data_IF_600105456209
#
_entry.id   IF_600105456209
#
_cell.length_a   1.000
_cell.length_b   1.000
_cell.length_c   1.000
_cell.angle_alpha   90.00
_cell.angle_beta   90.00
_cell.angle_gamma   90.00
#
_symmetry.space_group_name_H-M   'P 1'
#
loop_
_entity.id
_entity.type
_entity.pdbx_description
1 polymer ?
#
# COMPACT_ATOMS: atom_id res chain seq x y z
N UNK A 1 -20.27 10.94 -2.61
CA UNK A 1 -19.25 11.39 -1.72
C UNK A 1 -17.35 10.51 -2.41
N UNK A 2 -16.65 11.18 -2.20
CA UNK A 2 -15.36 10.64 -2.49
C UNK A 2 -14.76 9.68 -1.55
N UNK A 3 -14.71 8.41 -2.10
CA UNK A 3 -14.46 7.41 -1.87
C UNK A 3 -12.75 7.39 -1.72
N UNK A 4 -12.41 7.07 -0.47
CA UNK A 4 -10.11 6.64 -0.55
C UNK A 4 -10.49 5.40 -0.15
N UNK A 5 -9.35 5.60 -0.34
CA UNK A 5 -8.38 3.95 1.17
C UNK A 5 -7.34 4.95 1.18
N UNK A 6 -7.51 4.80 2.66
CA UNK A 6 -5.98 5.94 3.60
C UNK A 6 -4.90 5.17 3.35
N UNK A 7 -4.71 3.98 3.47
CA UNK A 7 -3.66 2.99 3.22
C UNK A 7 -3.10 3.56 1.59
N UNK A 8 -3.48 3.94 0.91
CA UNK A 8 -3.21 4.13 -0.50
C UNK A 8 -2.63 5.40 -0.42
N UNK A 9 -3.66 6.38 -0.10
CA UNK A 9 -3.06 7.92 0.35
C UNK A 9 -1.62 8.38 1.07
N UNK A 10 -1.57 6.87 1.90
CA UNK A 10 -0.26 7.54 2.72
C UNK A 10 0.95 6.71 1.77
N UNK A 11 0.53 5.73 1.21
CA UNK A 11 1.84 4.69 0.61
C UNK A 11 1.82 5.98 -0.66
N UNK A 12 0.85 6.34 -1.62
CA UNK A 12 1.54 7.65 -2.55
C UNK A 12 2.18 8.79 -1.95
N UNK A 13 1.62 8.91 -0.71
CA UNK A 13 2.47 10.30 0.10
C UNK A 13 3.91 9.55 0.86
N UNK A 14 4.06 8.53 0.74
CA UNK A 14 5.88 7.85 1.27
C UNK A 14 6.38 7.34 -0.02
N UNK A 15 6.06 6.73 -1.13
CA UNK A 15 6.91 6.38 -2.21
C UNK A 15 6.84 7.15 -3.78
N UNK A 16 5.08 7.51 -3.65
CA UNK A 16 5.03 8.19 -5.19
C UNK A 16 3.92 9.99 -4.99
N UNK A 17 4.70 10.82 -4.57
CA UNK A 17 3.54 11.95 -4.17
C UNK A 17 3.49 12.89 -5.72
N UNK A 18 4.41 12.55 -6.43
CA UNK A 18 4.38 13.26 -8.25
C UNK A 18 3.41 12.54 -8.38
N UNK A 19 2.51 10.95 -8.23
CA UNK A 19 2.17 10.58 -8.72
C UNK A 19 2.39 10.28 -10.35
N UNK A 20 3.92 9.68 -10.37
CA UNK A 20 4.31 9.37 -11.72
C UNK A 20 3.98 7.84 -11.99
N UNK A 21 4.10 7.40 -13.06
CA UNK A 21 3.22 6.06 -13.40
C UNK A 21 4.38 5.63 -14.37
N UNK A 22 5.28 4.44 -13.59
CA UNK A 22 6.37 3.68 -13.75
C UNK A 22 6.37 3.60 -15.18
N UNK A 23 7.10 3.03 -15.72
CA UNK A 23 7.68 2.40 -16.96
C UNK A 23 8.21 0.79 -17.13
N UNK A 24 6.54 0.30 -17.27
CA UNK A 24 6.28 -0.92 -16.74
C UNK A 24 6.87 -2.11 -18.04
N UNK A 25 8.07 -1.52 -18.64
CA UNK A 25 8.78 -2.32 -19.54
C UNK A 25 10.15 -3.48 -18.80
N UNK A 26 10.78 -3.00 -17.95
CA UNK A 26 11.75 -3.64 -17.23
C UNK A 26 11.56 -4.14 -15.90
N UNK A 27 11.70 -5.53 -15.27
CA UNK A 27 11.20 -6.18 -13.70
C UNK A 27 13.49 -5.71 -13.67
N UNK A 28 13.69 -4.70 -13.64
CA UNK A 28 14.94 -5.06 -12.46
C UNK A 28 14.92 -4.88 -11.34
N UNK A 29 15.40 -5.61 -10.42
CA UNK A 29 15.84 -5.40 -9.20
C UNK A 29 16.75 -4.67 -8.83
N UNK A 30 16.21 -3.16 -8.75
CA UNK A 30 17.27 -2.04 -9.12
C UNK A 30 17.78 -1.57 -7.51
N UNK A 31 19.32 -2.43 -6.91
CA UNK A 31 19.82 -2.02 -5.84
C UNK A 31 20.39 -0.94 -6.08
N UNK A 32 20.53 0.15 -5.18
CA UNK A 32 21.13 1.47 -5.43
C UNK A 32 22.85 1.57 -5.52
N UNK A 33 23.28 1.25 -6.62
CA UNK A 33 24.66 0.49 -6.57
C UNK A 33 25.73 2.04 -6.56
N UNK A 34 24.92 2.96 -7.07
CA UNK A 34 25.77 4.59 -6.39
C UNK A 34 26.17 4.62 -4.93
N UNK A 35 25.02 4.44 -4.29
CA UNK A 35 25.52 4.67 -2.68
C UNK A 35 25.91 3.66 -2.12
N UNK A 36 25.85 2.16 -2.76
CA UNK A 36 27.33 1.16 -2.56
C UNK A 36 28.28 1.41 -2.83
N UNK A 37 28.83 2.06 -3.81
CA UNK A 37 29.93 2.50 -4.23
C UNK A 37 30.05 3.75 -3.47
N UNK A 38 29.98 4.57 -3.18
CA UNK A 38 29.91 5.65 -1.98
C UNK A 38 29.91 4.50 -0.48
N UNK A 39 29.51 3.95 -0.11
CA UNK A 39 30.09 3.30 1.47
C UNK A 39 31.62 2.38 1.19
N UNK A 40 31.38 1.85 -0.57
CA UNK A 40 32.77 1.37 -0.80
C UNK A 40 33.87 2.14 -0.60
N UNK A 41 33.64 3.39 -1.23
CA UNK A 41 34.62 4.39 -1.30
C UNK A 41 35.35 5.13 -0.12
N UNK A 42 33.84 5.53 0.78
CA UNK A 42 34.11 6.16 2.16
C UNK A 42 34.90 4.94 3.38
N UNK A 43 34.48 3.61 3.24
CA UNK A 43 35.09 2.57 4.14
C UNK A 43 36.67 2.15 3.23
N UNK A 44 37.06 2.91 2.35
CA UNK A 44 38.36 3.14 1.94
C UNK A 44 38.36 1.51 1.42
N UNK A 45 37.94 0.63 0.97
CA UNK A 45 37.73 -0.84 0.64
C UNK A 45 38.31 -0.73 -0.88
N UNK A 46 39.38 -1.05 -1.60
CA UNK A 46 39.91 -1.27 -3.03
C UNK A 46 38.94 -2.62 -3.30
N UNK A 47 38.62 -2.18 -4.85
CA UNK A 47 38.43 -3.25 -5.65
C UNK A 47 38.50 -4.62 -5.72
N UNK A 48 39.84 -4.23 -6.01
CA UNK A 48 40.59 -5.71 -5.62
C UNK A 48 40.37 -6.00 -4.14
N UNK A 49 40.17 -6.05 -3.34
CA UNK A 49 39.52 -6.58 -2.32
C UNK A 49 38.30 -7.51 -2.58
N UNK A 50 37.35 -6.91 -3.43
CA UNK A 50 36.50 -7.73 -3.99
C UNK A 50 36.60 -9.27 -4.80
N UNK A 51 37.75 -8.73 -5.60
CA UNK A 51 38.05 -9.99 -6.64
C UNK A 51 38.63 -10.83 -5.67
N UNK A 52 39.63 -10.65 -4.89
CA UNK A 52 40.29 -11.66 -4.27
C UNK A 52 39.42 -12.28 -3.25
N UNK A 53 38.61 -11.81 -2.84
CA UNK A 53 37.22 -12.10 -1.51
C UNK A 53 35.62 -12.85 -2.13
N UNK A 54 35.21 -12.27 -3.60
CA UNK A 54 34.55 -12.77 -3.46
C UNK A 54 34.20 -13.61 -5.54
N UNK A 55 35.66 -13.35 -5.93
CA UNK A 55 36.13 -13.43 -6.97
C UNK A 55 35.17 -12.73 -8.27
N UNK A 56 34.96 -11.44 -8.05
CA UNK A 56 34.30 -10.25 -8.57
C UNK A 56 35.59 -9.57 -9.16
N UNK A 57 35.66 -9.89 -10.36
CA UNK A 57 37.15 -9.13 -11.34
C UNK A 57 36.27 -7.05 -11.35
N UNK A 58 37.51 -6.60 -11.49
CA UNK A 58 37.38 -4.99 -11.48
C UNK A 58 36.42 -4.76 -12.34
N UNK A 59 36.66 -5.10 -13.38
CA UNK A 59 35.97 -4.92 -14.50
C UNK A 59 33.97 -4.91 -14.57
N UNK A 60 34.02 -5.95 -14.04
CA UNK A 60 32.14 -6.91 -13.62
C UNK A 60 32.17 -5.86 -12.56
N UNK A 61 32.55 -5.49 -11.78
CA UNK A 61 32.51 -4.68 -10.71
C UNK A 61 31.88 -2.97 -11.27
N UNK A 62 32.65 -2.62 -11.85
CA UNK A 62 32.31 -1.05 -12.77
C UNK A 62 31.15 -1.41 -13.90
N UNK A 63 31.40 -2.36 -14.24
CA UNK A 63 29.94 -2.48 -15.42
C UNK A 63 28.58 -2.79 -14.69
N UNK A 64 29.03 -3.45 -13.44
CA UNK A 64 27.76 -3.76 -12.51
C UNK A 64 27.32 -2.17 -11.99
N UNK A 65 28.13 -1.33 -11.41
CA UNK A 65 28.09 0.28 -10.69
C UNK A 65 27.07 0.83 -11.64
N UNK A 66 27.57 0.89 -12.99
CA UNK A 66 27.30 1.52 -14.29
C UNK A 66 26.12 1.15 -14.45
N UNK A 67 25.14 0.29 -14.37
CA UNK A 67 24.10 -0.65 -14.74
C UNK A 67 24.04 -0.88 -16.27
N UNK A 68 25.06 -1.15 -16.49
CA UNK A 68 25.57 -2.12 -17.64
C UNK A 68 25.51 -3.46 -17.58
N UNK A 69 25.30 -4.17 -16.66
CA UNK A 69 25.02 -6.00 -16.16
C UNK A 69 24.61 -5.72 -14.61
N UNK A 70 24.00 -7.36 -14.80
CA UNK A 70 23.61 -7.58 -13.64
C UNK A 70 24.45 -8.44 -13.11
N UNK A 71 24.70 -8.60 -11.38
CA UNK A 71 25.45 -9.63 -10.54
C UNK A 71 24.60 -10.81 -10.27
N UNK A 72 25.24 -12.18 -10.32
CA UNK A 72 24.37 -13.21 -9.29
C UNK A 72 24.09 -12.58 -7.64
N UNK A 73 23.13 -13.01 -7.31
CA UNK A 73 23.28 -12.69 -5.83
C UNK A 73 23.84 -12.73 -5.19
N UNK A 74 24.70 -14.41 -5.01
CA UNK A 74 25.78 -14.54 -4.59
C UNK A 74 26.97 -13.93 -4.62
N UNK A 75 26.94 -13.11 -5.36
CA UNK A 75 27.97 -11.72 -5.38
C UNK A 75 27.27 -10.38 -4.82
N UNK A 76 25.81 -10.42 -4.86
CA UNK A 76 25.73 -9.24 -3.97
C UNK A 76 25.56 -9.43 -2.83
N UNK A 77 25.56 -10.43 -2.13
CA UNK A 77 25.85 -10.90 -0.46
C UNK A 77 26.97 -11.03 -0.63
N UNK A 78 28.08 -11.66 -1.18
CA UNK A 78 29.53 -11.24 -1.39
C UNK A 78 29.72 -9.82 -1.22
N UNK A 79 29.30 -8.88 -1.68
CA UNK A 79 29.31 -7.55 -1.15
C UNK A 79 29.04 -6.43 -0.31
N UNK A 80 27.93 -7.32 -0.23
CA UNK A 80 26.77 -7.12 1.62
C UNK A 80 28.37 -7.04 2.86
N UNK A 81 28.73 -8.13 2.45
CA UNK A 81 29.61 -9.10 3.32
C UNK A 81 30.92 -8.08 3.37
N UNK A 82 31.13 -7.59 2.80
CA UNK A 82 32.14 -6.86 2.73
C UNK A 82 32.61 -5.34 2.87
N UNK A 83 31.07 -5.40 2.27
CA UNK A 83 31.03 -3.71 3.14
C UNK A 83 30.41 -3.39 4.42
N UNK A 84 30.25 -4.81 5.08
CA UNK A 84 29.81 -5.02 6.52
C UNK A 84 28.47 -4.14 6.40
N UNK A 85 27.56 -4.37 5.60
CA UNK A 85 25.91 -4.12 5.39
C UNK A 85 25.05 -5.27 6.28
N UNK A 86 23.95 -4.47 7.02
CA UNK A 86 23.28 -5.84 7.39
C UNK A 86 22.32 -6.08 6.63
N UNK A 87 21.62 -6.97 7.17
CA UNK A 87 20.30 -7.30 5.87
C UNK A 87 19.49 -6.45 5.83
N UNK A 88 19.30 -5.42 6.55
CA UNK A 88 18.42 -4.43 6.92
C UNK A 88 18.51 -2.90 6.10
N UNK A 89 19.79 -3.07 6.57
CA UNK A 89 20.63 -1.74 5.38
C UNK A 89 21.12 -2.12 3.87
N UNK A 90 20.72 -3.58 3.80
CA UNK A 90 20.99 -3.58 2.41
C UNK A 90 19.60 -3.77 1.27
N UNK A 91 18.16 -3.93 2.40
CA UNK A 91 17.03 -3.86 2.15
C UNK A 91 17.04 -2.55 2.04
N UNK A 92 17.00 -1.74 2.84
CA UNK A 92 16.92 -0.19 2.49
C UNK A 92 17.81 0.37 1.44
N UNK A 93 18.75 -0.38 0.92
CA UNK A 93 19.26 -0.05 -0.42
C UNK A 93 18.78 -0.47 -1.89
N UNK A 94 17.64 -1.66 -1.69
CA UNK A 94 16.66 -1.99 -2.95
C UNK A 94 16.27 -0.35 -2.98
N UNK A 95 16.34 0.50 -4.37
CA UNK A 95 15.45 1.20 -4.53
C UNK A 95 14.22 1.45 -4.36
N UNK A 96 13.50 2.33 -3.71
CA UNK A 96 11.79 2.32 -3.45
C UNK A 96 11.20 2.11 -4.88
N UNK A 97 11.96 2.18 -6.27
CA UNK A 97 11.41 2.41 -7.24
C UNK A 97 11.28 0.75 -8.18
N UNK A 98 11.75 -0.30 -7.17
CA UNK A 98 11.79 -2.08 -7.32
C UNK A 98 10.12 -2.83 -7.15
N UNK A 99 9.37 -1.50 -6.02
CA UNK A 99 8.12 -2.36 -6.52
C UNK A 99 6.90 -1.63 -7.35
N UNK A 100 7.46 -1.19 -8.79
CA UNK A 100 6.50 -0.86 -9.65
C UNK A 100 5.56 -1.69 -9.64
N UNK A 101 5.19 -2.54 -8.82
CA UNK A 101 3.51 -3.13 -8.99
C UNK A 101 2.71 -2.34 -7.80
N UNK A 102 3.24 -1.96 -6.82
CA UNK A 102 2.79 -1.41 -5.48
C UNK A 102 2.62 0.33 -6.54
N UNK A 103 3.96 0.41 -7.00
CA UNK A 103 3.33 2.13 -7.50
C UNK A 103 2.35 2.02 -8.53
N UNK A 104 2.76 1.23 -9.00
CA UNK A 104 1.36 1.23 -10.36
C UNK A 104 0.39 0.93 -9.36
N UNK A 105 0.35 0.13 -9.11
CA UNK A 105 -1.35 -0.10 -8.09
C UNK A 105 -1.77 0.67 -7.57
N UNK A 106 -0.84 1.73 -6.91
CA UNK A 106 -1.19 2.59 -5.81
C UNK A 106 -1.57 3.87 -6.73
N UNK A 107 -1.27 4.45 -7.75
CA UNK A 107 -1.48 5.44 -8.64
C UNK A 107 -3.15 4.70 -9.61
N UNK A 108 -3.28 3.77 -9.57
CA UNK A 108 -4.50 3.11 -10.39
C UNK A 108 -5.61 3.20 -9.36
N UNK A 109 -5.30 2.74 -7.56
CA UNK A 109 -6.30 2.35 -7.18
C UNK A 109 -6.56 4.17 -6.57
N UNK A 110 -5.54 4.90 -6.38
CA UNK A 110 -6.25 6.45 -5.54
C UNK A 110 -6.56 7.43 -7.08
N UNK A 111 -6.18 6.91 -8.06
CA UNK A 111 -6.40 8.23 -9.62
C UNK A 111 -8.38 6.94 -10.01
N UNK A 112 -8.40 5.90 -9.64
CA UNK A 112 -9.62 4.89 -10.04
C UNK A 112 -11.01 5.39 -8.80
N UNK A 113 -10.52 5.93 -7.65
CA UNK A 113 -11.43 6.49 -6.43
C UNK A 113 -11.73 7.69 -6.57
N UNK A 114 -11.16 8.54 -6.88
CA UNK A 114 -11.03 10.19 -7.23
C UNK A 114 -12.13 10.62 -7.85
N UNK A 115 -12.93 11.65 -7.82
CA UNK A 115 -14.02 12.36 -8.70
C UNK A 115 -13.35 13.35 -9.78
N UNK A 116 -12.01 14.16 -9.07
CA UNK A 116 -11.43 15.00 -9.88
C UNK A 116 -11.20 14.31 -11.48
N UNK A 117 -11.36 15.61 -12.41
CA UNK A 117 -11.43 15.74 -13.67
C UNK A 117 -9.80 14.96 -14.18
N UNK A 118 -8.75 15.30 -13.86
CA UNK A 118 -7.35 15.50 -13.52
C UNK A 118 -6.90 14.16 -13.32
N UNK A 119 -7.39 13.54 -12.13
CA UNK A 119 -7.63 12.06 -11.77
C UNK A 119 -8.01 10.90 -12.72
N UNK A 120 -9.10 11.39 -13.15
CA UNK A 120 -9.44 10.34 -14.37
C UNK A 120 -8.71 10.33 -15.34
N UNK A 121 -8.44 11.67 -16.10
CA UNK A 121 -7.54 11.56 -16.75
C UNK A 121 -5.77 10.20 -16.53
N UNK A 122 -5.38 10.30 -15.60
CA UNK A 122 -4.65 9.94 -14.74
C UNK A 122 -4.59 8.26 -15.05
N UNK A 123 -6.04 7.93 -14.97
CA UNK A 123 -6.43 6.83 -14.48
C UNK A 123 -6.76 6.16 -16.46
N UNK A 124 -7.37 7.13 -16.90
CA UNK A 124 -7.05 6.15 -18.46
C UNK A 124 -5.38 6.00 -18.60
N UNK A 125 -4.79 6.61 -18.32
CA UNK A 125 -2.92 6.51 -18.72
C UNK A 125 -3.04 5.15 -18.14
N UNK A 126 -2.99 4.99 -17.01
CA UNK A 126 -2.43 3.94 -16.46
C UNK A 126 -3.19 2.94 -17.18
N UNK A 127 -4.60 2.97 -17.17
CA UNK A 127 -4.99 1.75 -18.05
C UNK A 127 -4.50 1.44 -19.43
N UNK A 128 -4.18 2.67 -19.62
CA UNK A 128 -3.82 2.31 -21.18
C UNK A 128 -2.16 1.40 -20.99
N UNK A 129 -1.44 1.72 -20.09
CA UNK A 129 -0.28 1.19 -19.80
C UNK A 129 -0.58 -0.36 -19.26
N UNK A 130 -1.85 -0.74 -19.03
CA UNK A 130 -1.68 -1.73 -18.42
C UNK A 130 -2.35 -2.83 -19.27
N UNK A 131 -2.93 -2.63 -20.58
CA UNK A 131 -3.19 -2.88 -21.70
C UNK A 131 -2.20 -3.67 -22.56
N UNK A 132 -1.18 -3.13 -22.79
CA UNK A 132 -0.15 -4.60 -23.06
C UNK A 132 -0.22 -6.12 -22.20
N UNK A 133 -1.11 -5.84 -20.77
CA UNK A 133 -0.34 -7.28 -20.65
C UNK A 133 -1.65 -8.00 -20.31
N UNK A 134 -2.99 -7.51 -21.08
CA UNK A 134 -3.97 -8.27 -21.20
C UNK A 134 -3.75 -9.43 -22.46
N UNK A 135 -2.71 -9.36 -23.32
CA UNK A 135 -2.27 -11.40 -23.66
C UNK A 135 -1.37 -11.84 -22.95
N UNK A 136 -0.66 -11.06 -21.74
CA UNK A 136 0.48 -12.11 -21.42
C UNK A 136 0.24 -13.30 -21.02
N UNK A 137 1.16 -13.77 -20.70
CA UNK A 137 1.11 -15.42 -20.32
C UNK A 137 1.00 -15.33 -18.94
N UNK A 138 1.17 -16.28 -17.53
CA UNK A 138 1.38 -16.63 -16.44
C UNK A 138 2.43 -15.78 -15.71
N UNK A 139 3.21 -15.58 -16.35
CA UNK A 139 4.41 -14.81 -15.87
C UNK A 139 3.82 -13.53 -15.34
N UNK A 140 2.68 -12.60 -15.98
CA UNK A 140 2.47 -11.00 -15.30
C UNK A 140 0.96 -11.50 -14.79
N UNK A 141 0.89 -11.82 -13.94
CA UNK A 141 -0.08 -12.34 -12.77
C UNK A 141 -0.26 -10.69 -12.20
N UNK A 142 -0.03 -10.13 -11.72
CA UNK A 142 0.50 -8.75 -10.86
C UNK A 142 -0.36 -7.90 -11.92
N UNK A 143 0.24 -7.76 -13.06
CA UNK A 143 -0.41 -6.99 -13.77
C UNK A 143 -1.87 -7.11 -14.52
N UNK A 144 -2.00 -8.38 -14.36
CA UNK A 144 -3.44 -9.01 -14.95
C UNK A 144 -4.34 -8.78 -14.14
N UNK A 145 -3.59 -8.53 -12.84
CA UNK A 145 -5.27 -8.23 -11.71
C UNK A 145 -5.87 -6.90 -11.61
N UNK A 146 -4.74 -6.14 -11.83
CA UNK A 146 -4.55 -4.51 -12.04
C UNK A 146 -5.48 -4.25 -13.19
N UNK A 147 -5.38 -4.64 -14.12
CA UNK A 147 -6.13 -4.39 -15.38
C UNK A 147 -7.11 -4.92 -15.37
N UNK A 148 -7.47 -6.40 -14.22
CA UNK A 148 -8.78 -6.44 -14.42
C UNK A 148 -9.97 -5.66 -13.43
N UNK A 149 -9.11 -5.07 -12.15
CA UNK A 149 -9.08 -4.40 -11.16
C UNK A 149 -9.69 -2.85 -11.95
N UNK A 150 -8.86 -2.13 -12.82
CA UNK A 150 -9.25 -1.08 -14.05
C UNK A 150 -10.66 -1.42 -14.63
N UNK A 151 -10.94 -2.80 -15.34
CA UNK A 151 -11.57 -3.09 -16.32
C UNK A 151 -12.95 -2.98 -15.24
N UNK A 152 -12.89 -3.53 -13.99
CA UNK A 152 -13.81 -3.31 -13.13
C UNK A 152 -13.89 -2.36 -12.92
N UNK A 153 -13.43 -1.09 -12.69
CA UNK A 153 -14.06 0.22 -12.20
C UNK A 153 -14.52 1.16 -13.52
N UNK A 154 -13.69 0.93 -14.57
CA UNK A 154 -14.33 1.55 -16.19
C UNK A 154 -15.56 0.49 -16.42
N UNK A 155 -15.91 -0.51 -16.11
CA UNK A 155 -17.15 -0.92 -16.67
C UNK A 155 -18.58 -0.40 -15.39
N UNK A 156 -18.36 -0.36 -14.22
CA UNK A 156 -19.17 0.13 -13.13
C UNK A 156 -19.36 1.44 -13.59
N UNK A 157 -18.21 2.05 -13.42
CA UNK A 157 -18.43 4.06 -14.28
C UNK A 157 -19.56 4.43 -15.29
N UNK A 158 -19.47 2.73 -16.43
CA UNK A 158 -20.26 2.81 -17.82
C UNK A 158 -21.60 2.45 -17.41
N UNK A 159 -21.74 1.74 -15.87
CA UNK A 159 -23.06 1.13 -15.75
C UNK A 159 -22.98 -0.59 -15.75
N UNK A 160 -22.35 -1.01 -16.38
CA UNK A 160 -21.83 -2.44 -17.06
C UNK A 160 -21.43 -2.97 -16.13
N UNK A 161 -21.30 -4.01 -15.44
CA UNK A 161 -20.34 -5.04 -14.41
C UNK A 161 -19.50 -5.29 -15.50
N UNK A 162 -18.10 -5.41 -15.34
CA UNK A 162 -17.58 -6.68 -16.29
C UNK A 162 -17.03 -8.12 -15.78
N UNK A 163 -18.07 -8.63 -15.36
CA UNK A 163 -18.36 -9.96 -14.31
C UNK A 163 -17.41 -11.02 -14.43
N UNK A 164 -16.42 -11.34 -15.65
CA UNK A 164 -15.25 -11.99 -15.91
C UNK A 164 -14.36 -10.91 -15.32
N UNK A 165 -13.93 -10.11 -14.97
CA UNK A 165 -12.61 -9.03 -14.41
C UNK A 165 -13.06 -9.54 -13.12
N UNK A 166 -14.28 -9.05 -12.35
CA UNK A 166 -14.83 -9.70 -10.77
C UNK A 166 -14.25 -10.75 -10.63
N UNK A 167 -14.90 -11.88 -11.17
CA UNK A 167 -14.64 -13.21 -10.87
C UNK A 167 -12.84 -13.28 -10.99
N UNK A 168 -12.52 -13.25 -11.81
CA UNK A 168 -10.78 -12.97 -12.04
C UNK A 168 -9.95 -12.47 -10.60
N UNK A 169 -10.80 -11.43 -10.22
CA UNK A 169 -10.36 -10.87 -8.87
C UNK A 169 -10.71 -11.93 -7.85
N UNK A 170 -11.83 -12.32 -7.43
CA UNK A 170 -12.73 -13.08 -6.43
C UNK A 170 -11.85 -14.18 -6.65
N UNK A 171 -11.73 -15.26 -7.45
CA UNK A 171 -10.96 -16.40 -7.76
C UNK A 171 -9.84 -16.18 -7.24
N UNK A 172 -8.59 -15.19 -7.64
CA UNK A 172 -7.65 -14.92 -7.21
C UNK A 172 -7.38 -14.66 -5.25
N UNK A 173 -8.17 -14.30 -4.98
CA UNK A 173 -8.74 -13.97 -3.15
C UNK A 173 -8.81 -15.39 -2.74
N UNK A 174 -9.84 -15.81 -2.97
CA UNK A 174 -10.08 -16.96 -2.44
C UNK A 174 -9.52 -18.24 -2.87
N UNK A 175 -8.13 -17.94 -3.77
CA UNK A 175 -7.43 -19.41 -3.65
C UNK A 175 -6.18 -18.97 -3.10
N UNK A 176 -6.06 -17.81 -2.30
CA UNK A 176 -4.73 -16.91 -1.90
C UNK A 176 -4.51 -17.22 -0.12
N UNK A 177 -3.75 -18.45 0.35
CA UNK A 177 -3.78 -18.33 1.84
C UNK A 177 -3.14 -17.30 2.92
N UNK A 178 -2.27 -16.29 1.98
CA UNK A 178 -1.68 -15.13 2.41
C UNK A 178 -1.35 -14.38 1.56
N UNK A 179 -1.60 -13.31 2.09
CA UNK A 179 -1.63 -11.53 1.50
C UNK A 179 -0.64 -10.54 1.69
N UNK A 180 0.04 -10.38 0.45
CA UNK A 180 1.18 -9.52 0.79
C UNK A 180 0.52 -7.95 0.82
N UNK A 181 1.14 -7.29 0.86
CA UNK A 181 0.77 -6.06 0.61
C UNK A 181 0.16 -5.38 -0.21
N UNK A 182 0.70 -5.62 -1.78
CA UNK A 182 -0.11 -5.66 -2.56
C UNK A 182 -1.41 -6.00 -2.88
N UNK A 183 -1.41 -7.36 -2.30
CA UNK A 183 -3.05 -8.22 -2.43
C UNK A 183 -3.80 -7.72 -1.32
N UNK A 184 -3.27 -6.86 0.08
CA UNK A 184 -4.42 -6.20 0.69
C UNK A 184 -4.90 -5.07 0.36
N UNK A 185 -4.01 -4.16 -0.63
CA UNK A 185 -4.57 -3.28 -1.69
C UNK A 185 -5.80 -3.06 -2.25
N UNK A 186 -5.12 -4.01 -3.66
CA UNK A 186 -6.07 -4.43 -4.12
C UNK A 186 -7.77 -5.40 -3.51
N UNK A 187 -7.53 -5.77 -2.81
CA UNK A 187 -8.63 -6.29 -1.96
C UNK A 187 -9.36 -5.70 -1.65
N UNK A 188 -8.91 -4.13 -0.58
CA UNK A 188 -9.28 -3.42 -0.11
C UNK A 188 -10.41 -2.75 -1.34
N UNK A 189 -9.07 -2.10 -2.52
CA UNK A 189 -10.16 -1.47 -3.16
C UNK A 189 -11.00 -1.92 -4.12
N UNK A 190 -10.87 -3.55 -4.10
CA UNK A 190 -12.04 -4.57 -4.97
C UNK A 190 -12.96 -4.25 -4.04
N UNK A 191 -13.35 -4.42 -2.68
CA UNK A 191 -14.41 -3.85 -1.75
C UNK A 191 -14.79 -2.92 -1.86
N UNK A 192 -14.10 -1.79 -1.80
CA UNK A 192 -15.07 -0.30 -1.93
C UNK A 192 -15.26 -0.02 -3.21
N UNK A 193 -14.68 -0.25 -4.18
CA UNK A 193 -15.97 -0.49 -5.77
C UNK A 193 -16.73 -1.37 -5.55
N UNK A 194 -16.73 -2.42 -4.79
CA UNK A 194 -18.17 -3.21 -4.36
C UNK A 194 -19.28 -2.34 -4.00
N UNK A 195 -18.70 -1.51 -3.08
CA UNK A 195 -19.67 -1.01 -1.99
C UNK A 195 -20.35 0.02 -2.82
N UNK A 196 -19.02 1.05 -3.59
CA UNK A 196 -19.77 2.10 -4.34
C UNK A 196 -20.95 2.21 -4.95
N UNK A 197 -20.42 0.63 -5.91
CA UNK A 197 -21.25 0.44 -6.90
C UNK A 197 -22.27 -0.55 -6.95
N UNK A 198 -22.66 -0.75 -5.29
CA UNK A 198 -23.67 -1.46 -5.06
C UNK A 198 -23.63 -3.33 -5.24
N UNK A 199 -22.44 -3.55 -5.90
CA UNK A 199 -22.28 -5.15 -6.31
C UNK A 199 -22.59 -6.09 -5.36
N UNK A 200 -23.09 -6.99 -5.81
CA UNK A 200 -23.50 -8.10 -5.20
C UNK A 200 -22.50 -8.75 -4.04
N UNK A 201 -23.00 -9.07 -2.81
CA UNK A 201 -21.89 -9.80 -1.65
C UNK A 201 -21.46 -11.08 -2.49
N UNK A 202 -20.43 -11.66 -2.36
CA UNK A 202 -19.99 -12.70 -2.68
C UNK A 202 -18.93 -13.52 -1.36
N UNK A 203 -18.32 -14.55 -2.18
CA UNK A 203 -17.14 -15.15 -0.57
C UNK A 203 -16.13 -14.35 -0.53
N UNK A 204 -16.36 -13.38 -1.01
CA UNK A 204 -14.84 -11.89 -0.83
C UNK A 204 -15.16 -11.98 0.40
N UNK A 205 -16.55 -11.06 0.38
CA UNK A 205 -16.78 -10.63 1.93
C UNK A 205 -16.56 -11.41 3.35
N UNK A 206 -17.07 -12.62 2.85
CA UNK A 206 -17.26 -14.20 3.70
C UNK A 206 -15.61 -14.07 4.15
N UNK A 207 -14.46 -14.04 3.79
CA UNK A 207 -13.31 -14.64 3.49
C UNK A 207 -12.32 -13.17 3.97
N UNK A 208 -13.07 -12.03 4.47
CA UNK A 208 -12.56 -10.90 4.91
C UNK A 208 -11.51 -10.97 6.25
N UNK A 209 -11.67 -12.30 6.93
CA UNK A 209 -11.28 -12.25 8.51
C UNK A 209 -9.69 -12.96 8.04
N UNK A 210 -9.56 -13.73 6.67
CA UNK A 210 -7.49 -13.87 6.16
C UNK A 210 -7.38 -12.46 6.11
N UNK A 211 -7.89 -11.80 5.83
CA UNK A 211 -7.40 -10.22 5.40
C UNK A 211 -7.05 -9.49 5.99
N UNK A 212 -7.67 -9.71 7.33
CA UNK A 212 -8.14 -9.18 9.07
C UNK A 212 -6.47 -9.84 9.42
N UNK A 213 -6.74 -11.25 9.68
CA UNK A 213 -5.42 -12.24 10.04
C UNK A 213 -4.35 -11.88 9.62
N UNK A 214 -4.10 -11.29 7.83
CA UNK A 214 -2.65 -11.02 7.75
C UNK A 214 -2.31 -9.77 7.72
N UNK A 215 -2.90 -8.90 8.07
CA UNK A 215 -2.63 -7.42 8.35
C UNK A 215 -2.47 -7.21 10.04
N UNK A 216 -2.97 -7.96 10.53
CA UNK A 216 -2.20 -8.39 12.26
C UNK A 216 -1.12 -9.19 12.23
N UNK A 217 -0.66 -9.72 11.55
CA UNK A 217 0.61 -10.63 11.31
C UNK A 217 1.64 -9.84 10.55
N UNK A 218 0.97 -8.84 9.73
CA UNK A 218 2.18 -7.33 9.26
C UNK A 218 2.61 -6.55 10.22
N UNK A 219 1.29 -6.32 11.33
CA UNK A 219 1.72 -5.38 12.61
C UNK A 219 2.82 -6.30 13.53
N UNK A 220 2.61 -7.73 13.31
CA UNK A 220 3.18 -8.26 14.51
C UNK A 220 5.26 -8.70 13.96
N UNK A 221 4.86 -8.65 13.06
CA UNK A 221 6.42 -8.69 12.53
C UNK A 221 7.04 -7.46 11.94
N UNK A 222 8.50 -7.44 12.46
CA UNK A 222 9.17 -6.21 13.03
C UNK A 222 9.71 -5.39 11.92
N UNK A 223 9.58 -5.86 10.82
CA UNK A 223 10.66 -5.90 9.96
C UNK A 223 10.65 -4.10 8.95
N UNK A 224 9.73 -3.40 8.54
CA UNK A 224 9.40 -2.21 8.15
C UNK A 224 8.82 -1.46 8.46
N UNK A 225 9.74 -0.20 9.11
CA UNK A 225 9.32 1.24 9.69
C UNK A 225 8.59 1.80 8.57
N UNK A 226 8.89 2.31 7.53
CA UNK A 226 8.73 2.78 6.63
C UNK A 226 6.93 2.67 6.10
N UNK A 227 6.58 1.12 5.79
CA UNK A 227 4.72 0.74 5.98
C UNK A 227 3.93 1.05 6.57
N UNK A 228 4.47 1.20 8.11
CA UNK A 228 3.70 1.12 9.48
C UNK A 228 2.62 2.27 8.94
N UNK A 229 2.69 3.20 8.57
CA UNK A 229 1.71 4.41 8.25
C UNK A 229 0.63 4.06 7.35
N UNK A 230 1.18 3.19 5.99
CA UNK A 230 0.22 2.11 5.21
C UNK A 230 -0.40 1.28 6.19
N UNK A 231 -0.35 0.33 6.71
CA UNK A 231 -0.37 -0.89 7.60
C UNK A 231 -1.73 -0.09 8.43
N UNK A 232 -1.31 0.72 9.13
CA UNK A 232 -2.74 1.40 9.85
C UNK A 232 -3.63 2.46 8.99
N UNK A 233 -2.90 2.32 7.81
CA UNK A 233 -4.05 3.02 6.69
C UNK A 233 -4.90 1.74 6.98
N UNK A 234 -4.72 0.51 5.92
CA UNK A 234 -5.51 -0.29 5.91
C UNK A 234 -5.98 -1.10 6.87
N UNK A 235 -5.71 -0.77 8.45
CA UNK A 235 -6.72 -1.53 9.24
C UNK A 235 -7.93 -0.32 9.43
N UNK A 236 -7.63 0.50 9.17
CA UNK A 236 -8.63 2.15 8.73
C UNK A 236 -9.75 1.44 7.94
N UNK A 237 -8.75 1.55 6.62
CA UNK A 237 -9.46 1.34 5.91
C UNK A 237 -10.85 -0.40 5.74
N UNK A 238 -9.89 -1.18 6.19
CA UNK A 238 -10.63 -2.89 6.25
C UNK A 238 -11.89 -2.25 7.38
N UNK A 239 -11.73 -1.51 8.67
CA UNK A 239 -12.72 -1.19 10.00
C UNK A 239 -13.94 -0.12 8.95
N UNK A 240 -13.19 0.56 7.88
CA UNK A 240 -14.79 0.91 7.23
C UNK A 240 -15.27 0.06 6.49
N UNK A 241 -14.69 -0.82 6.22
CA UNK A 241 -15.68 -2.16 4.77
C UNK A 241 -16.33 -2.61 5.51
N UNK A 242 -15.90 -3.04 7.06
CA UNK A 242 -16.84 -3.92 7.78
C UNK A 242 -18.06 -3.19 8.53
N UNK A 243 -17.70 -1.88 8.87
CA UNK A 243 -18.51 -0.72 9.40
C UNK A 243 -19.81 -0.54 7.76
N UNK A 244 -19.46 -0.38 6.60
CA UNK A 244 -20.43 -0.59 5.43
C UNK A 244 -21.20 -1.93 5.38
N UNK A 245 -20.77 -2.76 6.28
CA UNK A 245 -21.33 -3.80 5.85
C UNK A 245 -21.89 -4.06 7.05
N UNK A 246 -22.21 -3.66 7.91
CA UNK A 246 -22.93 -3.35 9.16
C UNK A 246 -22.20 -3.94 10.53
N UNK A 247 -20.95 -4.63 9.62
CA UNK A 247 -19.67 -5.22 11.44
C UNK A 247 -19.17 -4.70 12.24
N UNK A 248 -20.02 -4.06 12.59
CA UNK A 248 -19.21 -2.72 13.40
C UNK A 248 -18.36 -3.52 14.69
N UNK A 249 -18.98 -4.90 14.97
CA UNK A 249 -18.35 -5.42 16.34
C UNK A 249 -16.93 -6.00 16.15
N UNK A 250 -17.16 -6.09 14.63
CA UNK A 250 -15.73 -7.48 14.01
C UNK A 250 -15.04 -5.67 13.92
N UNK A 251 -15.31 -4.61 13.32
CA UNK A 251 -14.64 -3.15 13.43
C UNK A 251 -14.12 -2.93 14.80
N UNK A 252 -14.48 -3.06 15.29
CA UNK A 252 -14.22 -2.70 16.59
C UNK A 252 -13.12 -3.52 17.33
N UNK A 253 -13.18 -4.85 17.46
CA UNK A 253 -12.39 -6.18 17.36
C UNK A 253 -11.21 -5.94 16.81
N UNK A 254 -11.36 -5.86 15.61
CA UNK A 254 -9.89 -5.29 14.65
C UNK A 254 -9.44 -3.87 14.87
N UNK A 255 -10.16 -3.37 15.39
CA UNK A 255 -9.22 -1.64 16.13
C UNK A 255 -8.80 -1.65 17.28
N UNK A 256 -9.26 -2.70 17.96
CA UNK A 256 -8.82 -2.99 19.15
C UNK A 256 -7.71 -3.86 19.20
N UNK A 257 -7.32 -4.83 18.68
CA UNK A 257 -6.48 -5.68 18.18
C UNK A 257 -5.35 -5.32 17.34
N UNK A 258 -5.31 -4.43 16.52
CA UNK A 258 -4.14 -3.98 15.83
C UNK A 258 -3.74 -2.68 16.75
N UNK A 259 -4.35 -1.85 17.58
CA UNK A 259 -3.70 -0.81 18.37
C UNK A 259 -2.95 -1.64 19.62
N UNK A 260 -3.40 -2.70 20.06
CA UNK A 260 -2.56 -3.61 21.16
C UNK A 260 -1.39 -4.21 20.67
N UNK A 261 -1.56 -5.12 19.22
CA UNK A 261 -0.03 -5.01 18.76
C UNK A 261 0.24 -3.78 18.40
N UNK A 262 0.20 -2.71 17.45
CA UNK A 262 0.61 -1.79 17.65
C UNK A 262 1.70 -0.93 18.91
N UNK A 263 0.95 -0.50 19.64
CA UNK A 263 1.45 -0.76 21.46
C UNK A 263 2.61 -1.44 21.34
N UNK A 264 2.65 -2.38 21.37
CA UNK A 264 3.34 -3.57 22.02
C UNK A 264 4.77 -3.95 21.02
N UNK A 265 4.52 -3.45 19.77
CA UNK A 265 5.61 -3.83 18.98
C UNK A 265 6.24 -2.66 18.07
N UNK A 266 5.53 -1.41 18.01
CA UNK A 266 5.65 -0.52 17.52
C UNK A 266 5.61 0.87 18.23
N UNK A 267 6.91 1.52 18.01
CA UNK A 267 6.54 3.16 18.66
C UNK A 267 5.68 3.90 17.49
N UNK A 268 4.32 3.66 17.92
CA UNK A 268 3.23 4.62 17.07
C UNK A 268 3.71 6.01 17.43
N UNK A 269 3.64 7.09 16.58
CA UNK A 269 3.46 8.48 16.89
C UNK A 269 1.97 8.43 17.36
N UNK A 270 1.85 9.68 18.17
CA UNK A 270 0.41 10.11 18.64
C UNK A 270 -0.44 10.40 18.01
N UNK A 271 -0.31 10.81 16.57
CA UNK A 271 -1.47 10.96 15.58
C UNK A 271 -2.26 10.03 15.57
N UNK A 272 -1.47 8.79 14.54
CA UNK A 272 -1.83 7.29 14.57
C UNK A 272 -2.80 6.94 15.33
N UNK A 273 -2.15 7.18 16.55
CA UNK A 273 -2.91 6.48 17.58
C UNK A 273 -4.21 7.25 18.18
N UNK A 274 -4.25 8.92 17.95
CA UNK A 274 -5.19 9.84 18.08
C UNK A 274 -6.35 9.37 16.90
N UNK A 275 -6.04 9.11 16.10
CA UNK A 275 -6.92 8.69 14.76
C UNK A 275 -7.41 7.26 15.05
N UNK A 276 -6.40 6.33 15.49
CA UNK A 276 -7.47 5.17 15.40
C UNK A 276 -8.56 4.92 17.02
N UNK A 277 -7.97 5.85 18.39
CA UNK A 277 -8.59 6.32 19.04
C UNK A 277 -9.76 6.85 18.59
N UNK A 278 -9.98 7.54 17.78
CA UNK A 278 -11.00 8.53 17.08
C UNK A 278 -12.21 7.50 16.61
N UNK A 279 -12.02 7.06 15.41
CA UNK A 279 -12.35 5.68 14.65
C UNK A 279 -13.04 5.08 15.21
N UNK A 280 -12.88 4.60 15.99
CA UNK A 280 -13.17 3.65 17.84
C UNK A 280 -14.22 3.96 18.13
N UNK A 281 -14.01 5.30 18.74
CA UNK A 281 -14.84 6.07 19.31
C UNK A 281 -16.24 5.97 18.86
N UNK A 282 -16.03 6.61 17.26
CA UNK A 282 -17.41 7.09 16.22
C UNK A 282 -17.86 6.00 15.90
N UNK A 283 -17.66 4.48 15.83
CA UNK A 283 -18.12 3.29 15.78
C UNK A 283 -18.81 2.86 16.47
N UNK A 284 -18.28 3.16 18.26
CA UNK A 284 -19.24 2.37 19.43
C UNK A 284 -20.31 3.56 19.53
N UNK A 285 -20.26 4.77 19.35
CA UNK A 285 -21.28 5.70 20.00
C UNK A 285 -22.22 5.76 18.98
N UNK A 286 -22.14 5.89 17.67
CA UNK A 286 -23.08 5.75 16.40
C UNK A 286 -24.30 7.20 16.59
N UNK A 287 -24.23 8.05 15.76
CA UNK A 287 -24.85 9.58 16.03
C UNK A 287 -24.21 10.29 17.37
N UNK A 288 -23.02 10.06 17.15
CA UNK A 288 -22.59 11.85 18.09
C UNK A 288 -22.57 12.80 17.15
N UNK A 289 -23.60 14.00 17.89
CA UNK A 289 -22.92 15.44 17.51
C UNK A 289 -21.79 15.76 17.71
N UNK A 290 -21.84 16.58 16.78
CA UNK A 290 -20.55 18.10 16.62
C UNK A 290 -20.28 18.76 17.88
N UNK A 291 -21.35 18.68 19.17
CA UNK A 291 -20.90 19.21 20.31
C UNK A 291 -20.47 17.76 21.12
N UNK A 292 -20.43 16.73 20.86
CA UNK A 292 -19.93 16.42 21.89
C UNK A 292 -18.11 16.19 22.22
N UNK A 293 -17.68 15.92 23.73
CA UNK A 293 -16.67 16.35 24.08
C UNK A 293 -15.32 15.85 22.93
N UNK A 294 -15.26 14.72 22.77
CA UNK A 294 -14.50 13.48 22.30
C UNK A 294 -14.06 14.06 20.80
N UNK A 295 -15.10 14.12 20.08
CA UNK A 295 -15.39 14.79 18.95
C UNK A 295 -14.67 16.27 18.72
N UNK A 296 -15.00 17.44 19.57
CA UNK A 296 -14.50 18.31 19.46
C UNK A 296 -13.18 18.58 19.80
N UNK A 297 -12.52 17.95 21.27
CA UNK A 297 -11.01 17.60 21.21
C UNK A 297 -10.61 16.87 20.00
N UNK A 298 -10.89 15.94 19.32
CA UNK A 298 -10.27 15.82 18.16
C UNK A 298 -9.95 16.77 16.75
N UNK A 299 -11.52 16.93 17.16
CA UNK A 299 -11.36 18.41 15.78
C UNK A 299 -10.42 19.19 15.97
N UNK A 300 -10.41 20.25 17.34
CA UNK A 300 -9.40 20.90 17.32
C UNK A 300 -7.80 20.54 17.11
N UNK A 301 -7.64 19.35 17.34
CA UNK A 301 -6.39 18.81 17.75
C UNK A 301 -6.13 18.28 15.91
N UNK A 302 -6.93 18.01 15.00
CA UNK A 302 -7.15 17.96 13.65
C UNK A 302 -6.83 19.29 13.26
N UNK A 303 -7.39 20.35 13.23
CA UNK A 303 -7.07 21.75 12.49
C UNK A 303 -5.38 22.20 13.39
N UNK A 304 -5.39 22.10 14.68
CA UNK A 304 -3.56 21.76 14.71
C UNK A 304 -2.45 20.74 14.11
N UNK A 305 -3.35 20.09 13.43
CA UNK A 305 -2.28 19.17 12.86
C UNK A 305 -2.47 19.47 11.05
N UNK A 306 -3.93 20.01 10.71
CA UNK A 306 -3.55 20.48 8.97
C UNK A 306 -2.55 20.90 8.43
N UNK A 307 -1.80 21.42 8.92
CA UNK A 307 -0.45 22.09 8.73
C UNK A 307 0.45 20.88 8.42
N UNK A 308 0.83 19.92 9.28
CA UNK A 308 1.64 18.96 9.13
C UNK A 308 1.34 17.34 8.65
N UNK A 309 -0.02 17.39 7.94
CA UNK A 309 -1.01 16.17 7.86
C UNK A 309 -0.88 16.26 6.29
N UNK A 310 -0.59 15.01 5.35
CA UNK A 310 -1.49 15.08 4.00
C UNK A 310 -2.95 15.50 4.16
N UNK A 311 -3.24 16.19 2.95
CA UNK A 311 -4.68 16.80 2.97
C UNK A 311 -5.33 15.24 2.72
N UNK A 312 -4.81 14.62 2.35
CA UNK A 312 -5.98 13.14 1.75
C UNK A 312 -5.85 12.41 3.23
N UNK A 313 -5.63 12.75 3.97
CA UNK A 313 -5.62 11.75 5.68
C UNK A 313 -6.61 12.81 5.92
N UNK A 314 -6.72 14.26 6.28
CA UNK A 314 -7.31 14.91 6.92
C UNK A 314 -9.14 14.71 6.18
N UNK A 315 -9.13 14.68 4.90
CA UNK A 315 -10.58 14.18 3.88
C UNK A 315 -10.45 12.86 4.76
N UNK A 316 -10.00 12.11 4.76
CA UNK A 316 -10.85 10.76 5.09
C UNK A 316 -11.22 10.41 6.36
N UNK A 317 -10.90 11.51 7.63
CA UNK A 317 -10.98 11.08 8.37
C UNK A 317 -12.00 12.32 8.95
N UNK A 318 -12.65 13.29 7.78
CA UNK A 318 -13.58 14.18 8.20
C UNK A 318 -14.46 13.29 7.15
N UNK A 319 -14.57 12.65 6.35
CA UNK A 319 -15.53 11.79 6.10
C UNK A 319 -15.88 10.88 6.49
N UNK A 320 -15.53 10.15 7.56
CA UNK A 320 -15.64 8.76 8.67
C UNK A 320 -16.04 10.12 9.21
N UNK A 321 -16.21 11.26 9.76
CA UNK A 321 -16.39 11.74 11.13
C UNK A 321 -18.32 12.21 10.47
N UNK A 322 -18.48 12.89 9.76
CA UNK A 322 -19.48 13.46 8.68
C UNK A 322 -20.27 11.81 8.39
N UNK A 323 -19.84 11.14 8.09
CA UNK A 323 -21.13 9.56 8.17
C UNK A 323 -21.72 9.32 9.34
N UNK A 324 -20.35 8.71 10.41
CA UNK A 324 -20.95 8.55 11.61
C UNK A 324 -21.85 9.59 12.29
N UNK A 325 -21.45 11.05 12.15
CA UNK A 325 -22.76 11.95 12.55
C UNK A 325 -23.85 12.30 11.82
N UNK A 326 -23.84 11.89 10.55
CA UNK A 326 -24.82 11.89 9.45
C UNK A 326 -26.31 10.73 10.18
N UNK A 327 -26.32 9.80 10.69
CA UNK A 327 -27.04 8.58 10.54
C UNK A 327 -28.65 9.89 11.99
N UNK A 328 -28.48 11.07 11.93
CA UNK A 328 -29.65 11.13 12.50
C UNK A 328 -31.04 11.75 11.18
#
# INVERSE_FOLDING_TARGET
METRLLSVCRLISTINPDLKIPDTSVVAVNIDREKLEEIRKCKGLSVKSFERKIGLSRSRYYRWVQYEIDLPFEMVVGIKKMLSISDTELLDMFAMSTDEQLHLLSVLIYSSLSTKEDMFVTFLKVRKELEKFRPATEDNVMFKLMLAYSDLVFGCMNQKVPQASLEMLETFFLGTDFYTLFDSLLYLATLRIKHRYGLQSSSLEKQMFLLESCLLKKINATDFTELRPVLVGAVLDLSECLVDMQRCEDAIQLLQHASRLMEEHWHIDVYNQTVLKLVKYLILTRNTSQEDPAVQLFSKNLKGAEWCLPKDEVMFVRAMMEKEMGQA
#
